data_IF_252740077755
#
_entry.id   IF_252740077755
#
_cell.length_a   1.000
_cell.length_b   1.000
_cell.length_c   1.000
_cell.angle_alpha   90.00
_cell.angle_beta   90.00
_cell.angle_gamma   90.00
#
_symmetry.space_group_name_H-M   'P 1'
#
loop_
_entity.id
_entity.type
_entity.pdbx_description
1 polymer ?
#
# COMPACT_ATOMS: atom_id res chain seq x y z
N UNK A 1 11.20 16.23 -13.06
CA UNK A 1 10.19 15.47 -12.45
C UNK A 1 10.03 15.06 -10.95
N UNK A 2 8.86 15.56 -10.25
CA UNK A 2 8.64 15.63 -8.77
C UNK A 2 8.08 13.89 -9.01
N UNK A 3 9.55 12.98 -7.97
CA UNK A 3 8.86 12.00 -7.73
C UNK A 3 7.53 11.44 -6.80
N UNK A 4 7.16 11.34 -6.84
CA UNK A 4 5.79 10.76 -6.22
C UNK A 4 5.61 9.13 -5.57
N UNK A 5 5.64 8.98 -4.30
CA UNK A 5 5.45 8.01 -3.15
C UNK A 5 3.90 7.50 -3.42
N UNK A 6 3.50 6.43 -3.64
CA UNK A 6 2.32 5.43 -3.76
C UNK A 6 2.42 4.99 -1.52
N UNK A 7 1.63 5.58 -0.61
CA UNK A 7 1.19 5.37 0.57
C UNK A 7 0.46 4.17 0.58
N UNK A 8 0.45 3.22 1.15
CA UNK A 8 -0.74 2.36 1.89
C UNK A 8 -0.82 3.52 3.16
N UNK A 9 -2.83 3.38 3.34
CA UNK A 9 -3.05 4.06 3.98
C UNK A 9 -4.06 3.18 5.05
N UNK A 10 -4.06 3.41 6.31
CA UNK A 10 -5.94 2.73 6.66
C UNK A 10 -6.96 4.05 7.70
N UNK A 11 -7.77 3.41 7.80
CA UNK A 11 -8.80 4.60 8.62
C UNK A 11 -9.78 3.86 9.31
N UNK A 12 -10.24 3.69 10.36
CA UNK A 12 -11.14 3.17 10.98
C UNK A 12 -12.69 3.19 10.27
N UNK A 13 -13.12 4.30 9.53
CA UNK A 13 -14.15 4.81 9.10
C UNK A 13 -14.35 2.96 8.35
N UNK A 14 -15.85 2.91 7.90
CA UNK A 14 -16.59 1.88 7.32
C UNK A 14 -16.07 0.49 7.56
N UNK A 15 -16.02 0.44 8.72
CA UNK A 15 -14.99 -1.18 9.23
C UNK A 15 -14.18 -1.24 8.68
N UNK A 16 -12.76 -0.32 9.14
CA UNK A 16 -11.71 -0.45 8.25
C UNK A 16 -11.62 0.39 7.06
N UNK A 17 -10.94 0.54 6.59
CA UNK A 17 -10.41 0.74 4.87
C UNK A 17 -9.05 1.34 4.67
N UNK A 18 -8.77 0.51 3.22
CA UNK A 18 -7.07 0.88 2.84
C UNK A 18 -7.65 1.70 1.40
N UNK A 19 -6.76 2.13 1.68
CA UNK A 19 -6.26 3.19 0.34
C UNK A 19 -4.99 2.83 -0.20
N UNK A 20 -4.78 3.78 -1.64
CA UNK A 20 -3.70 3.76 -2.56
C UNK A 20 -4.05 5.75 -1.90
N UNK A 21 -2.91 5.88 -1.58
CA UNK A 21 -2.48 7.43 -1.56
C UNK A 21 -1.29 8.38 -1.98
N UNK A 22 -1.64 8.88 -2.81
CA UNK A 22 -0.47 9.08 -3.71
C UNK A 22 0.16 10.49 -3.24
N UNK A 23 1.35 11.37 -3.08
CA UNK A 23 1.79 12.13 -2.25
C UNK A 23 3.15 12.60 -2.86
N UNK A 24 3.48 13.79 -2.69
CA UNK A 24 5.17 14.15 -3.00
C UNK A 24 6.06 14.10 -1.21
N UNK A 25 5.14 14.73 -0.97
CA UNK A 25 5.47 14.72 0.86
C UNK A 25 5.14 13.21 1.42
N UNK A 26 6.20 12.86 2.65
CA UNK A 26 5.74 11.92 3.84
C UNK A 26 4.35 11.57 4.20
N UNK A 27 3.50 10.98 4.54
CA UNK A 27 2.51 10.49 4.90
C UNK A 27 2.15 10.16 6.17
N UNK A 28 2.38 10.51 7.95
CA UNK A 28 2.34 9.93 8.61
C UNK A 28 1.35 8.99 8.75
N UNK A 29 1.80 7.86 9.49
CA UNK A 29 0.78 6.89 9.59
C UNK A 29 0.81 6.13 8.56
N UNK A 30 1.18 6.06 7.30
CA UNK A 30 1.53 5.17 6.33
C UNK A 30 2.39 4.18 6.77
N UNK A 31 1.26 2.79 6.36
CA UNK A 31 1.45 1.49 6.66
C UNK A 31 2.31 0.88 5.95
N UNK A 32 2.42 1.00 4.62
CA UNK A 32 3.84 1.24 3.41
C UNK A 32 3.71 2.19 2.78
N UNK A 33 4.83 2.14 2.13
CA UNK A 33 5.51 3.02 1.11
C UNK A 33 5.85 2.42 -0.68
N UNK A 34 5.66 3.03 -1.35
CA UNK A 34 6.32 2.58 -2.85
C UNK A 34 6.48 3.60 -3.43
N UNK A 35 7.82 4.10 -3.99
CA UNK A 35 8.89 4.50 -4.81
C UNK A 35 8.77 4.17 -6.38
N UNK A 36 7.50 4.63 -7.32
CA UNK A 36 7.44 3.92 -8.32
C UNK A 36 8.97 4.19 -9.46
N UNK A 37 9.07 3.44 -10.33
CA UNK A 37 10.14 4.08 -11.13
C UNK A 37 9.44 5.12 -12.52
N UNK A 38 8.46 5.09 -12.62
CA UNK A 38 7.55 5.89 -13.06
C UNK A 38 6.37 7.03 -12.65
N UNK A 39 6.40 8.19 -12.94
CA UNK A 39 4.91 9.05 -12.26
C UNK A 39 3.70 8.39 -12.31
N UNK A 40 2.76 8.09 -11.59
CA UNK A 40 1.11 7.50 -11.74
C UNK A 40 0.96 8.52 -12.64
N UNK A 41 -0.17 8.24 -13.19
CA UNK A 41 -1.15 8.64 -14.09
C UNK A 41 -2.20 9.69 -13.76
N UNK A 42 -1.71 11.19 -14.00
CA UNK A 42 -2.22 12.04 -13.72
C UNK A 42 -3.85 12.22 -13.08
N UNK A 43 -4.48 11.05 -13.96
CA UNK A 43 -5.69 11.10 -13.23
C UNK A 43 -6.01 9.96 -11.90
N UNK A 44 -4.93 9.72 -10.94
CA UNK A 44 -5.09 9.18 -9.91
C UNK A 44 -4.78 10.19 -9.26
N UNK A 45 -4.12 11.71 -9.31
CA UNK A 45 -4.20 12.36 -8.81
C UNK A 45 -5.90 13.74 -8.54
N UNK A 46 -6.48 13.40 -9.63
CA UNK A 46 -7.05 14.90 -9.78
C UNK A 46 -8.69 14.47 -8.83
N UNK A 47 -9.05 13.44 -8.66
CA UNK A 47 -10.78 13.20 -8.19
C UNK A 47 -10.68 13.51 -6.40
N UNK A 48 -9.45 12.70 -5.91
CA UNK A 48 -9.41 13.02 -4.51
C UNK A 48 -8.25 12.99 -3.53
N UNK A 49 -7.32 14.18 -4.18
CA UNK A 49 -6.90 14.37 -3.26
C UNK A 49 -5.31 13.31 -3.50
N UNK A 50 -5.34 12.67 -4.75
CA UNK A 50 -4.12 11.78 -4.67
C UNK A 50 -4.93 10.23 -3.65
N UNK A 51 -6.12 10.11 -3.22
CA UNK A 51 -6.73 8.92 -2.79
C UNK A 51 -7.44 8.04 -2.98
N UNK A 52 -7.00 6.46 -3.37
CA UNK A 52 -7.81 5.65 -4.04
C UNK A 52 -8.20 4.38 -2.90
N UNK A 53 -9.83 3.96 -2.51
CA UNK A 53 -9.92 3.49 -1.89
C UNK A 53 -9.51 1.75 -2.15
N UNK A 54 -9.15 1.11 -1.59
CA UNK A 54 -8.64 -0.34 -2.24
C UNK A 54 -9.65 -1.29 -1.52
N UNK A 55 -10.21 -1.34 -0.48
CA UNK A 55 -10.94 -2.39 0.18
C UNK A 55 -11.42 -1.58 1.17
N UNK A 56 -12.48 -2.08 1.75
CA UNK A 56 -13.37 -1.59 3.03
C UNK A 56 -14.08 -3.18 3.74
N UNK A 57 -14.31 -2.65 5.19
CA UNK A 57 -14.88 -3.75 5.89
C UNK A 57 -14.17 -5.52 6.41
N UNK A 58 -13.05 -4.48 7.22
CA UNK A 58 -11.74 -5.25 7.61
C UNK A 58 -12.17 -5.95 8.91
N UNK A 59 -12.80 -4.92 9.57
CA UNK A 59 -12.95 -5.43 11.37
C UNK A 59 -13.80 -6.55 11.45
N UNK A 60 -13.96 -7.81 12.42
CA UNK A 60 -14.39 -8.93 12.92
C UNK A 60 -14.04 -9.90 12.13
N UNK A 61 -15.05 -10.67 11.40
CA UNK A 61 -15.08 -11.66 10.23
C UNK A 61 -14.29 -11.22 8.83
N UNK A 62 -14.21 -9.85 8.93
CA UNK A 62 -13.61 -9.45 7.70
C UNK A 62 -11.51 -9.03 7.97
N UNK A 63 -11.18 -9.30 9.07
CA UNK A 63 -9.94 -9.33 9.09
C UNK A 63 -9.22 -9.44 7.88
N UNK A 64 -9.15 -10.93 7.09
CA UNK A 64 -8.59 -11.47 5.92
C UNK A 64 -8.92 -10.06 5.10
N UNK A 65 -9.36 -9.05 4.83
CA UNK A 65 -9.36 -8.57 3.53
C UNK A 65 -8.50 -7.46 3.94
N UNK A 66 -7.73 -7.73 5.23
CA UNK A 66 -6.64 -6.52 5.61
C UNK A 66 -5.91 -6.58 4.85
N UNK A 67 -5.31 -8.45 4.69
CA UNK A 67 -4.14 -8.72 4.30
C UNK A 67 -4.42 -8.92 3.03
N UNK A 68 -5.77 -8.67 2.20
CA UNK A 68 -6.55 -8.93 0.45
C UNK A 68 -5.78 -7.30 0.55
N UNK A 69 -6.15 -6.45 1.43
CA UNK A 69 -5.88 -4.85 0.78
C UNK A 69 -4.31 -4.56 0.62
N UNK A 70 -3.24 -5.50 1.74
CA UNK A 70 -1.41 -5.45 1.42
C UNK A 70 -1.13 -6.02 0.04
N UNK A 71 -1.80 -6.85 -0.15
CA UNK A 71 -1.41 -7.80 -1.33
C UNK A 71 -1.96 -7.11 -2.80
N UNK A 72 -3.37 -6.19 -2.75
CA UNK A 72 -3.47 -5.29 -3.71
C UNK A 72 -2.74 -4.48 -3.67
N UNK A 73 -2.10 -3.93 -2.89
CA UNK A 73 -1.28 -2.86 -2.82
C UNK A 73 0.15 -3.03 -3.43
N UNK A 74 0.75 -4.60 -2.69
CA UNK A 74 2.19 -4.82 -3.53
C UNK A 74 1.58 -5.11 -4.86
N UNK A 75 0.88 -5.74 -5.21
CA UNK A 75 0.22 -5.95 -6.45
C UNK A 75 1.09 -4.95 -7.51
N UNK A 76 0.11 -3.64 -6.71
CA UNK A 76 0.47 -2.56 -8.00
C UNK A 76 1.77 -1.67 -7.28
N UNK A 77 2.52 -1.63 -6.56
CA UNK A 77 3.66 -1.83 -6.33
C UNK A 77 4.47 -2.46 -7.04
N UNK A 78 4.57 -3.73 -7.61
CA UNK A 78 5.25 -4.44 -8.31
C UNK A 78 5.19 -3.86 -9.79
N UNK A 79 4.18 -3.89 -10.07
CA UNK A 79 3.79 -3.23 -11.62
C UNK A 79 4.62 -1.94 -11.86
N UNK A 80 4.55 -1.37 -10.78
CA UNK A 80 5.18 0.14 -10.84
C UNK A 80 6.80 0.20 -10.77
N UNK A 81 7.59 -0.94 -10.55
CA UNK A 81 8.75 -1.04 -9.85
C UNK A 81 9.21 -0.32 -9.12
N UNK A 82 10.14 -0.58 -8.66
CA UNK A 82 11.30 -0.27 -7.88
C UNK A 82 10.81 -0.23 -6.21
N UNK A 83 11.17 0.41 -5.68
CA UNK A 83 11.64 -0.16 -4.25
C UNK A 83 10.24 0.14 -2.81
N UNK A 84 9.88 -0.84 -2.73
CA UNK A 84 8.43 -0.42 -1.58
C UNK A 84 9.22 -0.87 -0.01
N UNK A 85 8.66 -0.38 0.50
CA UNK A 85 9.02 -0.72 2.48
C UNK A 85 7.70 -0.74 2.89
N UNK A 86 7.66 -1.32 3.95
CA UNK A 86 6.05 -2.03 4.97
C UNK A 86 6.99 -1.03 6.48
N UNK A 87 5.51 -0.35 6.87
CA UNK A 87 5.97 0.46 7.86
C UNK A 87 5.37 -0.52 8.98
N UNK A 88 5.84 -0.64 10.30
CA UNK A 88 5.85 -1.53 11.60
C UNK A 88 4.69 -1.22 12.28
N UNK A 89 3.75 0.05 11.78
CA UNK A 89 2.71 0.20 12.82
C UNK A 89 1.88 0.53 11.75
N UNK A 90 0.71 -0.24 12.20
CA UNK A 90 -0.91 -0.27 12.17
C UNK A 90 -1.55 -1.13 12.68
N UNK A 91 -2.55 -1.46 12.81
CA UNK A 91 -3.99 -1.83 13.52
C UNK A 91 -4.15 -3.42 13.68
N UNK A 92 -3.11 -3.99 12.62
CA UNK A 92 -2.61 -5.44 12.65
C UNK A 92 -1.09 -5.63 12.17
N UNK A 93 -0.42 -6.74 12.93
CA UNK A 93 0.78 -7.10 12.54
C UNK A 93 0.93 -7.44 10.79
N UNK A 94 1.45 -6.93 10.10
CA UNK A 94 2.01 -8.01 9.11
C UNK A 94 3.44 -8.09 8.87
N UNK A 95 3.83 -9.08 8.22
CA UNK A 95 4.87 -9.59 7.69
C UNK A 95 4.72 -10.21 6.32
N UNK A 96 5.63 -9.60 5.40
CA UNK A 96 5.47 -9.66 3.83
C UNK A 96 6.47 -10.95 3.57
N UNK A 97 6.06 -11.72 2.80
CA UNK A 97 7.05 -12.47 1.72
C UNK A 97 7.16 -12.39 0.44
N UNK A 98 8.03 -12.52 -0.39
CA UNK A 98 7.74 -12.25 -1.64
C UNK A 98 8.43 -13.79 -2.54
N UNK A 99 8.01 -14.20 -3.18
CA UNK A 99 8.33 -15.39 -4.04
C UNK A 99 9.34 -14.64 -5.17
N UNK A 100 10.88 -14.67 -5.10
CA UNK A 100 11.32 -14.49 -6.17
C UNK A 100 11.36 -15.15 -7.40
N UNK A 101 12.37 -14.61 -8.69
CA UNK A 101 12.24 -15.49 -9.62
C UNK A 101 12.97 -16.83 -9.69
N UNK A 102 14.01 -17.05 -8.85
CA UNK A 102 14.45 -18.80 -8.55
C UNK A 102 13.65 -19.53 -7.17
N UNK A 103 12.02 -19.09 -6.99
CA UNK A 103 11.64 -19.78 -6.09
C UNK A 103 11.72 -19.93 -4.99
N UNK A 104 12.35 -18.82 -4.31
CA UNK A 104 12.83 -18.31 -3.33
C UNK A 104 11.64 -17.29 -2.08
N UNK A 105 11.50 -17.92 -1.09
CA UNK A 105 10.08 -16.89 -0.10
C UNK A 105 11.27 -16.12 0.51
N UNK A 106 11.52 -15.16 0.26
CA UNK A 106 11.99 -13.95 1.13
C UNK A 106 10.96 -13.22 1.93
N UNK A 107 11.53 -13.21 3.00
CA UNK A 107 10.98 -11.90 4.16
C UNK A 107 11.21 -10.57 3.81
N UNK A 108 10.43 -10.11 3.75
CA UNK A 108 10.70 -8.44 3.56
C UNK A 108 10.95 -7.96 4.68
N UNK A 109 12.04 -7.15 4.74
CA UNK A 109 13.00 -6.15 6.14
C UNK A 109 11.97 -5.66 6.41
N UNK A 110 11.16 -5.03 7.39
CA UNK A 110 11.35 -4.08 7.95
C UNK A 110 11.95 -2.79 7.95
#
# INVERSE_FOLDING_TARGET
SRTMTCYLTFTEASQGSLFFHWSDEPVEGALAQHKPTKPPPAFKMKDTGGRQEIIRGMVGPGSNKFYEGYCQYLKAAAAGGGPFVITAEGPLEVSVYILDSGDNIVRCAR
#
